data_IF_405725199731
#
_entry.id   IF_405725199731
#
_cell.length_a   1.000
_cell.length_b   1.000
_cell.length_c   1.000
_cell.angle_alpha   90.00
_cell.angle_beta   90.00
_cell.angle_gamma   90.00
#
_symmetry.space_group_name_H-M   'P 1'
#
loop_
_entity.id
_entity.type
_entity.pdbx_description
1 polymer ?
#
# COMPACT_ATOMS: atom_id res chain seq x y z
N UNK A 1 17.74 6.15 5.32
CA UNK A 1 16.88 5.02 5.22
C UNK A 1 15.74 5.55 4.49
N UNK A 2 15.41 5.30 2.89
CA UNK A 2 14.44 5.80 2.64
C UNK A 2 13.13 4.75 2.26
N UNK A 3 11.56 5.18 3.04
CA UNK A 3 10.65 3.86 2.82
C UNK A 3 9.61 4.52 1.16
N UNK A 4 9.44 3.63 1.10
CA UNK A 4 8.08 3.71 -0.36
C UNK A 4 7.28 3.25 0.58
N UNK A 5 6.33 4.31 0.82
CA UNK A 5 4.60 4.33 0.83
C UNK A 5 3.71 3.84 -0.38
N UNK A 6 3.11 2.89 -0.45
CA UNK A 6 1.93 2.60 -1.09
C UNK A 6 0.26 2.87 -0.80
N UNK A 7 -0.26 3.58 -0.95
CA UNK A 7 -1.67 4.30 -0.13
C UNK A 7 -2.36 4.67 -1.42
N UNK A 8 -3.35 3.40 -1.51
CA UNK A 8 -4.41 3.88 -2.58
C UNK A 8 -5.48 4.87 -1.64
N UNK A 9 -5.68 5.33 -0.73
CA UNK A 9 -6.44 5.18 0.41
C UNK A 9 -6.68 7.11 0.40
N UNK A 10 -5.33 7.55 -0.18
CA UNK A 10 -4.61 8.88 0.28
C UNK A 10 -5.71 9.80 0.04
N UNK A 11 -6.94 10.28 -0.84
CA UNK A 11 -7.82 10.77 -1.47
C UNK A 11 -8.69 11.06 -0.92
N UNK A 12 -9.36 9.88 0.18
CA UNK A 12 -10.33 9.43 1.14
C UNK A 12 -9.99 9.76 2.55
N UNK A 13 -9.13 9.77 2.97
CA UNK A 13 -8.55 9.99 4.13
C UNK A 13 -7.89 11.03 4.82
N UNK A 14 -8.24 11.54 6.02
CA UNK A 14 -6.82 12.82 6.90
C UNK A 14 -6.06 12.02 7.51
N UNK A 15 -6.28 10.62 8.22
CA UNK A 15 -5.29 10.56 8.77
C UNK A 15 -4.09 9.92 8.04
N UNK A 16 -4.07 9.62 6.72
CA UNK A 16 -2.68 9.22 5.91
C UNK A 16 -1.78 10.34 5.89
N UNK A 17 -2.21 11.63 5.05
CA UNK A 17 -1.43 12.94 5.68
C UNK A 17 -0.42 12.77 6.44
N UNK A 18 -1.37 13.21 7.84
CA UNK A 18 -0.91 13.43 9.30
C UNK A 18 -0.07 12.52 9.81
N UNK A 19 -0.51 11.39 9.04
CA UNK A 19 1.19 9.76 9.51
C UNK A 19 2.62 10.18 8.68
N UNK A 20 2.16 10.72 7.31
CA UNK A 20 3.44 10.94 6.90
C UNK A 20 3.93 12.27 7.39
N UNK A 21 3.06 13.15 7.54
CA UNK A 21 3.69 14.27 8.22
C UNK A 21 4.70 14.55 9.64
N UNK A 22 4.08 13.34 10.51
CA UNK A 22 4.95 12.79 11.53
C UNK A 22 5.51 12.22 11.34
N UNK A 23 5.96 10.95 10.61
CA UNK A 23 6.74 10.39 10.16
C UNK A 23 8.26 11.33 9.57
N UNK A 24 7.98 12.60 9.13
CA UNK A 24 8.67 13.79 8.11
C UNK A 24 9.12 13.96 9.67
N UNK A 25 8.65 14.74 10.32
CA UNK A 25 9.05 15.11 11.54
C UNK A 25 9.88 14.81 12.31
N UNK A 26 9.96 12.93 11.97
CA UNK A 26 10.88 12.06 12.75
C UNK A 26 12.32 12.09 12.25
N UNK A 27 12.05 12.73 11.04
CA UNK A 27 13.66 12.83 10.51
C UNK A 27 13.62 11.41 9.52
N UNK A 28 12.33 10.50 9.25
CA UNK A 28 12.17 10.20 7.96
C UNK A 28 12.24 9.94 7.01
N UNK A 29 12.53 9.87 6.02
CA UNK A 29 12.95 9.89 4.53
C UNK A 29 11.83 8.95 3.51
N UNK A 30 10.66 9.27 3.06
CA UNK A 30 9.97 9.01 2.06
C UNK A 30 9.11 9.59 1.37
N UNK A 31 8.90 8.28 0.33
CA UNK A 31 7.98 8.66 -0.75
C UNK A 31 6.79 8.12 -0.94
N UNK A 32 5.57 8.69 -0.93
CA UNK A 32 4.22 7.95 -1.21
C UNK A 32 3.63 8.48 -2.58
N UNK A 33 3.56 6.69 -2.86
CA UNK A 33 2.73 6.40 -4.23
C UNK A 33 1.91 5.98 -3.96
N UNK A 34 0.80 6.79 -4.91
CA UNK A 34 -0.77 6.68 -4.86
C UNK A 34 -1.12 6.19 -5.87
N UNK A 35 -1.76 4.86 -6.02
CA UNK A 35 -2.16 4.48 -7.30
C UNK A 35 -3.87 4.87 -7.20
N UNK A 36 -3.82 5.90 -8.67
CA UNK A 36 -5.38 6.28 -8.67
C UNK A 36 -6.27 5.97 -9.74
N UNK A 37 -7.49 5.90 -9.39
CA UNK A 37 -8.33 5.60 -10.24
C UNK A 37 -9.64 6.73 -11.03
N UNK A 38 -8.89 7.69 -10.18
CA UNK A 38 -10.35 9.30 -11.06
C UNK A 38 -9.15 10.18 -10.77
N UNK A 39 -8.45 11.17 -12.06
CA UNK A 39 -8.30 12.40 -11.95
C UNK A 39 -8.94 13.25 -11.44
N UNK A 40 -10.18 12.99 -10.50
CA UNK A 40 -10.74 14.18 -9.40
C UNK A 40 -9.80 13.76 -8.04
N UNK A 41 -9.17 12.79 -7.96
CA UNK A 41 -8.75 12.64 -6.82
C UNK A 41 -7.20 13.09 -6.67
N UNK A 42 -6.85 13.44 -7.98
CA UNK A 42 -5.15 13.74 -7.66
C UNK A 42 -5.06 15.51 -7.12
N UNK A 43 -4.31 15.36 -6.35
CA UNK A 43 -4.18 16.46 -5.25
C UNK A 43 -4.90 16.85 -3.97
N UNK A 44 -6.00 15.79 -3.70
CA UNK A 44 -6.74 15.69 -2.63
C UNK A 44 -5.73 14.51 -1.46
N UNK A 45 -5.73 16.04 -0.49
CA UNK A 45 -5.48 15.07 0.92
C UNK A 45 -3.87 14.89 0.71
N UNK A 46 -2.89 15.49 0.39
CA UNK A 46 -1.83 15.80 -0.08
C UNK A 46 -0.95 16.22 1.11
N UNK A 47 -0.41 15.38 2.14
CA UNK A 47 0.58 15.35 3.21
C UNK A 47 1.93 16.51 2.46
N UNK A 48 2.14 17.55 3.34
CA UNK A 48 2.88 18.37 3.45
C UNK A 48 4.36 18.15 3.67
N UNK A 49 5.11 18.41 2.78
CA UNK A 49 7.11 18.16 2.97
C UNK A 49 7.20 16.91 2.47
N UNK A 50 5.99 16.03 2.04
CA UNK A 50 6.37 14.39 1.90
C UNK A 50 6.18 14.59 0.07
N UNK A 51 6.94 13.92 -0.37
CA UNK A 51 7.04 13.45 -1.85
C UNK A 51 6.42 12.88 -2.82
N UNK A 52 5.26 13.02 -2.61
CA UNK A 52 4.10 12.27 -3.74
C UNK A 52 4.02 11.93 -4.38
N UNK A 53 3.98 10.82 -4.97
CA UNK A 53 3.45 9.97 -6.81
C UNK A 53 2.41 9.91 -6.96
N UNK A 54 1.62 10.67 -7.90
CA UNK A 54 0.21 9.88 -8.25
C UNK A 54 -0.03 9.23 -9.17
N UNK A 55 -0.57 8.06 -10.13
CA UNK A 55 -0.72 7.21 -11.34
C UNK A 55 -2.08 6.98 -11.50
N UNK A 56 -2.43 7.33 -12.46
CA UNK A 56 -3.93 6.30 -13.08
C UNK A 56 -3.81 4.93 -13.14
N UNK A 57 -3.34 4.05 -12.19
CA UNK A 57 -2.88 2.63 -12.40
C UNK A 57 -4.29 1.91 -12.15
N UNK A 58 -5.35 2.36 -11.70
CA UNK A 58 -6.41 1.66 -11.26
C UNK A 58 -7.32 1.79 -11.92
N UNK A 59 -8.41 0.49 -12.59
CA UNK A 59 -9.26 0.83 -13.28
C UNK A 59 -10.47 0.64 -12.54
N UNK A 60 -12.29 0.48 -13.28
CA UNK A 60 -13.22 -0.11 -12.78
C UNK A 60 -13.00 -1.06 -12.75
N UNK A 61 -12.81 -1.99 -13.51
CA UNK A 61 -12.53 -3.36 -14.25
C UNK A 61 -11.96 -3.91 -12.93
N UNK A 62 -11.20 -3.45 -12.52
CA UNK A 62 -10.16 -4.38 -11.62
C UNK A 62 -10.60 -4.79 -10.14
N UNK A 63 -12.22 -4.47 -9.97
CA UNK A 63 -12.56 -4.98 -8.38
C UNK A 63 -12.60 -6.48 -8.00
N UNK A 64 -12.44 -7.54 -9.31
CA UNK A 64 -11.98 -8.61 -9.30
C UNK A 64 -10.20 -9.13 -9.81
N UNK A 65 -9.83 -8.54 -10.21
CA UNK A 65 -8.71 -8.64 -10.47
C UNK A 65 -7.44 -7.68 -9.51
N UNK A 66 -6.95 -7.92 -8.20
CA UNK A 66 -5.86 -6.77 -7.73
C UNK A 66 -4.83 -7.17 -8.39
N UNK A 67 -4.44 -8.24 -8.78
CA UNK A 67 -3.30 -8.65 -9.31
C UNK A 67 -2.67 -7.41 -10.93
N UNK A 68 -3.66 -7.01 -11.33
CA UNK A 68 -3.79 -6.17 -13.06
C UNK A 68 -3.44 -4.53 -12.19
N UNK A 69 -3.97 -4.58 -10.93
CA UNK A 69 -3.18 -3.22 -10.69
C UNK A 69 -1.97 -3.05 -10.23
N UNK A 70 -1.04 -3.67 -9.60
CA UNK A 70 -0.09 -4.23 -9.59
C UNK A 70 0.68 -4.57 -10.76
N UNK A 71 0.16 -5.11 -12.07
CA UNK A 71 0.96 -4.85 -13.11
C UNK A 71 0.95 -3.29 -13.29
N UNK A 72 0.21 -3.02 -13.71
CA UNK A 72 -0.18 -1.62 -13.70
C UNK A 72 0.40 -0.63 -13.11
N UNK A 73 0.65 -0.59 -11.78
CA UNK A 73 1.16 0.26 -10.83
C UNK A 73 2.62 -0.44 -10.56
N UNK A 74 3.61 -1.12 -10.44
CA UNK A 74 4.91 -1.53 -10.46
C UNK A 74 5.37 -0.67 -11.78
N UNK A 75 5.37 -1.33 -12.94
CA UNK A 75 5.97 -0.03 -13.79
C UNK A 75 6.34 1.36 -13.62
N UNK A 76 4.70 2.02 -13.68
CA UNK A 76 4.40 3.34 -13.02
C UNK A 76 5.16 3.83 -11.78
N UNK A 77 5.41 3.35 -10.71
CA UNK A 77 6.68 3.28 -9.58
C UNK A 77 7.86 3.62 -10.25
N UNK A 78 8.52 2.50 -10.97
CA UNK A 78 9.79 2.70 -11.02
C UNK A 78 10.03 3.94 -12.76
N UNK A 79 9.14 4.11 -13.30
CA UNK A 79 9.55 5.27 -14.24
C UNK A 79 9.35 6.53 -13.61
N UNK A 80 8.89 6.63 -12.14
CA UNK A 80 8.74 8.24 -11.96
C UNK A 80 9.07 8.33 -10.51
N UNK A 81 9.52 6.90 -9.99
CA UNK A 81 10.24 7.18 -8.68
C UNK A 81 11.69 6.56 -8.56
N UNK A 82 12.58 7.20 -8.00
CA UNK A 82 14.15 6.99 -8.42
C UNK A 82 14.02 5.69 -7.26
N UNK A 83 13.97 4.61 -7.01
CA UNK A 83 14.38 3.70 -6.42
C UNK A 83 15.61 3.20 -5.40
N UNK A 84 16.90 4.03 -6.02
CA UNK A 84 17.98 3.85 -5.13
C UNK A 84 18.22 3.86 -4.14
N UNK A 85 17.41 4.63 -3.43
CA UNK A 85 17.79 4.82 -1.92
C UNK A 85 17.06 4.23 -0.66
N UNK A 86 15.68 3.37 -1.66
CA UNK A 86 14.50 3.00 -0.95
C UNK A 86 14.98 1.29 -0.67
N UNK A 87 15.11 1.40 0.42
CA UNK A 87 15.24 -0.03 1.99
C UNK A 87 14.07 -0.50 2.33
N UNK A 88 13.06 0.19 1.99
CA UNK A 88 11.54 -0.63 2.64
C UNK A 88 10.52 -0.25 1.87
N UNK A 89 9.49 -1.13 1.36
CA UNK A 89 8.49 -0.63 1.29
C UNK A 89 7.16 -1.03 2.53
N UNK A 90 6.36 0.10 2.35
CA UNK A 90 5.34 0.05 3.55
C UNK A 90 3.78 -0.04 2.61
N UNK A 91 2.71 -0.85 2.38
CA UNK A 91 1.44 -1.49 1.88
C UNK A 91 0.57 -0.75 3.35
N UNK A 92 -0.01 0.12 3.07
CA UNK A 92 -1.71 0.62 3.82
C UNK A 92 -2.36 -0.37 3.84
N UNK A 93 -2.68 -0.85 3.00
CA UNK A 93 -3.99 -2.15 2.70
C UNK A 93 -3.54 -3.18 2.21
N UNK A 94 -3.80 -4.09 2.57
CA UNK A 94 -3.57 -5.63 2.29
C UNK A 94 -3.44 -6.10 0.96
N UNK A 95 -4.76 -5.65 0.66
CA UNK A 95 -5.39 -5.95 -1.20
C UNK A 95 -4.97 -5.23 -2.21
N UNK A 96 -5.08 -3.70 -2.79
CA UNK A 96 -4.30 -3.55 -3.11
C UNK A 96 -3.10 -2.41 -3.15
N UNK A 97 -2.39 -2.36 -2.24
CA UNK A 97 -1.39 -2.17 -1.68
C UNK A 97 -0.04 -3.11 -1.78
N UNK A 98 -0.46 -4.01 -0.74
CA UNK A 98 -0.70 -5.06 -0.58
C UNK A 98 0.19 -6.14 -1.93
N UNK A 99 -0.35 -6.06 -2.99
CA UNK A 99 -0.21 -6.80 -4.08
C UNK A 99 1.04 -6.01 -5.13
N UNK A 100 0.77 -4.57 -4.90
CA UNK A 100 1.80 -3.71 -5.32
C UNK A 100 3.10 -3.73 -4.56
N UNK A 101 3.41 -3.70 -3.40
CA UNK A 101 4.14 -4.02 -2.66
C UNK A 101 5.13 -5.25 -2.96
N UNK A 102 4.26 -6.31 -2.46
CA UNK A 102 5.00 -7.62 -3.02
C UNK A 102 5.58 -8.01 -4.52
N UNK A 103 4.89 -7.29 -4.93
CA UNK A 103 5.19 -7.30 -6.70
C UNK A 103 6.85 -6.75 -6.84
N UNK A 104 6.21 -4.95 -6.39
CA UNK A 104 7.68 -4.54 -6.23
C UNK A 104 9.21 -5.25 -5.35
N UNK A 105 8.56 -5.24 -4.06
CA UNK A 105 9.28 -6.22 -3.41
C UNK A 105 10.09 -7.36 -3.69
N UNK A 106 9.66 -8.58 -4.50
CA UNK A 106 10.10 -9.84 -4.90
C UNK A 106 10.95 -8.77 -6.19
N UNK A 107 10.85 -7.85 -7.04
CA UNK A 107 11.57 -7.61 -8.57
C UNK A 107 12.62 -7.18 -7.63
N UNK A 108 13.01 -6.16 -6.96
CA UNK A 108 13.56 -5.15 -6.25
C UNK A 108 14.93 -6.01 -5.19
N UNK A 109 14.69 -7.03 -4.69
CA UNK A 109 15.43 -7.57 -3.72
C UNK A 109 14.90 -6.84 -2.57
N UNK A 110 13.80 -6.14 -2.29
CA UNK A 110 13.61 -5.11 -0.99
C UNK A 110 12.45 -5.54 -0.38
N UNK A 111 12.71 -5.59 1.47
CA UNK A 111 11.52 -5.77 2.44
C UNK A 111 10.38 -4.79 2.14
N UNK A 112 9.49 -5.87 2.46
CA UNK A 112 8.29 -4.56 2.68
C UNK A 112 7.14 -5.00 4.11
N UNK A 113 7.00 -4.23 4.63
CA UNK A 113 5.24 -4.40 5.48
C UNK A 113 4.36 -4.34 5.00
N UNK A 114 3.52 -4.86 5.89
CA UNK A 114 1.36 -4.72 5.01
C UNK A 114 0.94 -4.05 6.49
N UNK A 115 0.52 -3.10 6.22
CA UNK A 115 -0.75 -2.36 7.30
C UNK A 115 -1.96 -3.20 6.96
N UNK A 116 -2.68 -3.92 8.28
CA UNK A 116 -4.09 -4.48 8.21
C UNK A 116 -5.12 -3.55 9.01
N UNK A 117 -5.38 -3.56 8.80
CA UNK A 117 -6.80 -3.18 9.29
C UNK A 117 -7.88 -4.06 9.16
N UNK A 118 -9.05 -3.87 10.38
CA UNK A 118 -10.18 -4.56 10.56
C UNK A 118 -10.77 -4.56 9.05
N UNK A 119 -11.46 -3.66 8.52
CA UNK A 119 -12.35 -3.65 7.03
C UNK A 119 -11.34 -4.81 5.81
N UNK A 120 -10.24 -4.93 5.81
CA UNK A 120 -9.51 -5.49 4.84
C UNK A 120 -9.47 -7.18 5.22
N UNK A 121 -10.01 -7.16 6.61
CA UNK A 121 -10.21 -8.69 7.05
C UNK A 121 -11.64 -8.90 7.07
N UNK A 122 -12.76 -7.81 8.02
CA UNK A 122 -14.09 -9.07 7.30
C UNK A 122 -14.18 -8.59 6.43
N UNK A 123 -14.50 -8.00 5.64
CA UNK A 123 -14.99 -7.82 4.21
C UNK A 123 -14.61 -9.06 3.40
N UNK A 124 -13.07 -8.73 3.69
CA UNK A 124 -12.82 -9.59 2.56
C UNK A 124 -12.87 -11.69 3.20
N UNK A 125 -12.48 -11.67 4.74
CA UNK A 125 -12.52 -13.16 4.91
C UNK A 125 -13.79 -13.33 5.18
N UNK A 126 -15.26 -12.85 5.19
CA UNK A 126 -16.80 -13.11 4.64
C UNK A 126 -16.78 -12.91 3.62
N UNK A 127 -17.03 -12.32 2.70
CA UNK A 127 -17.58 -12.25 1.23
C UNK A 127 -16.46 -12.32 0.14
N UNK A 128 -15.20 -12.62 0.40
CA UNK A 128 -14.78 -12.70 -0.74
C UNK A 128 -13.34 -14.03 -0.35
N UNK A 129 -13.98 -15.18 0.08
CA UNK A 129 -12.92 -16.23 -0.29
C UNK A 129 -11.73 -16.63 -1.01
N UNK A 130 -12.09 -16.22 -2.05
CA UNK A 130 -11.72 -16.56 -3.57
C UNK A 130 -9.75 -15.80 -3.26
N UNK A 131 -10.05 -14.63 -2.59
CA UNK A 131 -9.03 -13.90 -2.50
C UNK A 131 -8.00 -13.49 -1.08
N UNK A 132 -8.42 -15.01 -0.20
CA UNK A 132 -7.49 -15.56 0.81
C UNK A 132 -6.29 -16.20 0.75
N UNK A 133 -6.18 -17.19 -0.27
CA UNK A 133 -4.48 -17.39 -0.99
C UNK A 133 -3.79 -16.18 -1.29
N UNK A 134 -4.46 -15.17 -2.16
CA UNK A 134 -3.37 -14.02 -2.00
C UNK A 134 -3.36 -13.03 -0.82
N UNK A 135 -3.74 -13.14 -0.10
CA UNK A 135 -3.79 -12.92 1.47
C UNK A 135 -3.04 -13.50 2.25
N UNK A 136 -2.78 -14.52 2.42
CA UNK A 136 -1.92 -15.65 2.56
C UNK A 136 -0.81 -15.23 2.34
N UNK A 137 -0.49 -15.29 0.51
CA UNK A 137 0.99 -15.11 0.18
C UNK A 137 1.49 -13.39 0.64
N UNK A 138 0.72 -12.68 -0.11
CA UNK A 138 1.28 -11.25 0.51
C UNK A 138 1.64 -10.92 2.30
N UNK A 139 0.92 -12.09 3.23
CA UNK A 139 1.28 -11.79 4.70
C UNK A 139 2.35 -12.59 4.90
N UNK A 140 3.03 -13.58 4.21
CA UNK A 140 3.65 -14.77 4.53
C UNK A 140 5.07 -14.13 4.04
N UNK A 141 5.18 -13.36 2.93
CA UNK A 141 6.03 -12.58 2.30
C UNK A 141 6.30 -11.28 3.01
N UNK A 142 5.95 -10.88 3.40
CA UNK A 142 5.80 -9.40 4.16
C UNK A 142 7.16 -9.66 5.12
N UNK A 143 8.21 -8.84 5.69
CA UNK A 143 8.74 -8.86 6.91
C UNK A 143 8.19 -8.60 8.05
N UNK A 144 7.10 -7.91 8.24
CA UNK A 144 6.31 -7.47 9.35
C UNK A 144 5.06 -6.72 8.56
N UNK A 145 4.38 -7.29 9.68
CA UNK A 145 2.43 -6.94 9.74
C UNK A 145 2.53 -5.85 10.93
N UNK A 146 1.67 -4.79 10.37
CA UNK A 146 1.27 -3.71 11.07
C UNK A 146 -0.15 -4.25 11.50
N UNK A 147 -1.22 -5.01 12.62
CA UNK A 147 -2.25 -4.70 12.81
C UNK A 147 -2.95 -3.58 13.60
N UNK A 148 -3.83 -3.06 12.87
CA UNK A 148 -4.49 -1.66 13.79
C UNK A 148 -5.65 -2.18 14.69
N UNK A 149 -5.51 -2.66 15.84
CA UNK A 149 -6.56 -3.44 16.70
C UNK A 149 -6.49 -4.80 17.05
N UNK A 150 -6.85 -4.73 18.23
CA UNK A 150 -6.42 -6.28 18.78
C UNK A 150 -7.53 -7.50 17.83
N UNK A 151 -8.31 -7.18 17.64
CA UNK A 151 -9.47 -7.81 16.29
C UNK A 151 -8.79 -8.08 15.30
N UNK A 152 -8.03 -7.49 14.89
CA UNK A 152 -7.13 -7.59 13.15
C UNK A 152 -5.93 -8.64 13.63
N UNK A 153 -5.08 -8.76 14.97
CA UNK A 153 -4.11 -9.64 15.20
C UNK A 153 -4.89 -10.83 15.75
N UNK A 154 -5.44 -11.08 16.22
CA UNK A 154 -6.15 -12.44 16.26
C UNK A 154 -6.61 -13.06 15.34
N UNK A 155 -7.60 -12.18 14.44
CA UNK A 155 -7.84 -12.90 13.08
C UNK A 155 -6.62 -13.62 12.20
N UNK A 156 -5.79 -12.83 12.07
CA UNK A 156 -4.51 -12.97 11.40
C UNK A 156 -3.24 -14.30 12.49
N UNK A 157 -3.47 -14.77 13.53
CA UNK A 157 -2.88 -15.77 14.11
C UNK A 157 -3.90 -17.00 14.78
N UNK A 158 -5.12 -16.90 14.59
CA UNK A 158 -5.78 -17.83 14.30
C UNK A 158 -6.11 -18.34 12.97
#
# INVERSE_FOLDING_TARGET
>A
MSVLHICCNLAGSTVFPQLFEALDAQGIEQIVFVPEKRAADLNKNEPRGVKTVRAMTVKQSDALFFFRKAQRSVPAIEKQIDLSGVTLIHAHTLFTDGSIAERLAKKRGLPYVVTLRYSDLSAIWKYEPHLRPMARRILRGAARVVCLGSAAREKVLG
#
